data_IF_682293544352
#
_entry.id   IF_682293544352
#
_cell.length_a   1.000
_cell.length_b   1.000
_cell.length_c   1.000
_cell.angle_alpha   90.00
_cell.angle_beta   90.00
_cell.angle_gamma   90.00
#
_symmetry.space_group_name_H-M   'P 1'
#
loop_
_entity.id
_entity.type
_entity.pdbx_description
1 polymer ?
#
# COMPACT_ATOMS: atom_id res chain seq x y z
N UNK A 1 -18.93 36.42 -14.63
CA UNK A 1 -17.37 36.47 -14.37
C UNK A 1 -16.76 35.24 -14.20
N UNK A 2 -15.72 34.71 -15.50
CA UNK A 2 -15.14 34.00 -15.88
C UNK A 2 -13.96 33.46 -14.32
N UNK A 3 -13.99 32.38 -13.83
CA UNK A 3 -12.86 31.89 -13.58
C UNK A 3 -12.42 30.53 -14.18
N UNK A 4 -11.90 30.34 -15.06
CA UNK A 4 -10.98 29.09 -15.84
C UNK A 4 -10.40 29.45 -14.75
N UNK A 5 -10.26 27.99 -14.13
CA UNK A 5 -9.02 27.76 -13.80
C UNK A 5 -7.97 26.98 -14.44
N UNK A 6 -7.29 27.37 -14.63
CA UNK A 6 -6.01 26.72 -15.56
C UNK A 6 -5.69 25.93 -15.36
N UNK A 7 -6.25 24.30 -16.01
CA UNK A 7 -5.30 22.88 -15.77
C UNK A 7 -4.04 23.70 -15.72
N UNK A 8 -2.85 23.66 -14.84
CA UNK A 8 -1.92 22.88 -14.57
C UNK A 8 -1.64 22.22 -15.46
N UNK A 9 -0.44 22.37 -16.48
CA UNK A 9 -0.29 21.27 -17.41
C UNK A 9 0.22 20.25 -16.43
N UNK A 10 -0.09 19.15 -16.78
CA UNK A 10 0.92 17.50 -16.46
C UNK A 10 2.14 18.24 -17.20
N UNK A 11 2.79 17.83 -15.91
CA UNK A 11 4.73 17.88 -16.21
C UNK A 11 4.37 16.51 -17.28
N UNK A 12 5.34 16.36 -18.38
CA UNK A 12 5.43 15.12 -18.79
C UNK A 12 6.40 14.51 -17.70
N UNK A 13 6.51 13.33 -17.58
CA UNK A 13 7.66 12.67 -16.99
C UNK A 13 9.04 13.29 -17.52
N UNK A 14 9.80 13.40 -16.78
CA UNK A 14 11.43 13.75 -17.28
C UNK A 14 11.71 12.36 -17.94
N UNK A 15 12.65 13.07 -19.23
CA UNK A 15 13.05 11.67 -19.79
C UNK A 15 14.07 10.60 -18.77
N UNK A 16 14.69 11.05 -17.36
CA UNK A 16 14.99 10.26 -16.86
C UNK A 16 14.35 9.50 -16.03
N UNK A 17 13.30 9.59 -15.55
CA UNK A 17 12.19 8.93 -14.59
C UNK A 17 11.91 7.49 -15.35
N UNK A 18 12.48 6.48 -14.59
CA UNK A 18 12.15 5.34 -14.89
C UNK A 18 10.78 4.59 -15.10
N UNK A 19 10.06 3.79 -15.28
CA UNK A 19 8.92 3.27 -15.30
C UNK A 19 8.71 2.67 -14.20
N UNK A 20 7.21 2.88 -13.34
CA UNK A 20 7.17 2.34 -12.14
C UNK A 20 7.54 0.84 -11.61
N UNK A 21 7.40 0.27 -12.94
CA UNK A 21 8.01 -1.47 -12.66
C UNK A 21 9.44 -1.47 -12.65
N UNK A 22 10.29 -0.59 -13.35
CA UNK A 22 11.40 -0.87 -13.09
C UNK A 22 12.33 0.03 -11.93
N UNK A 23 11.41 1.20 -11.38
CA UNK A 23 12.17 1.40 -10.50
C UNK A 23 11.41 0.72 -9.27
N UNK A 24 10.90 -0.29 -9.55
CA UNK A 24 10.62 -0.90 -8.37
C UNK A 24 11.30 -2.54 -8.34
N UNK A 25 12.14 -2.43 -9.23
CA UNK A 25 12.49 -3.78 -9.58
C UNK A 25 14.50 -3.42 -8.89
N UNK A 26 14.79 -1.65 -9.22
CA UNK A 26 15.67 -1.71 -8.29
C UNK A 26 15.32 -1.42 -6.97
N UNK A 27 14.25 -0.99 -6.35
CA UNK A 27 13.76 -1.06 -4.56
C UNK A 27 13.98 -2.78 -4.43
N UNK A 28 13.30 -3.23 -5.28
CA UNK A 28 13.29 -4.59 -5.24
C UNK A 28 14.77 -5.92 -4.97
N UNK A 29 15.85 -5.17 -5.74
CA UNK A 29 17.12 -5.18 -5.82
C UNK A 29 17.69 -5.02 -4.42
N UNK A 30 17.51 -3.52 -3.98
CA UNK A 30 17.81 -2.91 -2.31
C UNK A 30 17.33 -3.68 -1.73
N UNK A 31 16.24 -3.69 -1.23
CA UNK A 31 15.54 -4.03 -0.33
C UNK A 31 16.32 -6.29 0.16
N UNK A 32 16.60 -6.52 -1.15
CA UNK A 32 17.41 -8.23 -1.12
C UNK A 32 18.38 -8.05 -0.79
N UNK A 33 19.71 -6.46 -0.95
CA UNK A 33 20.57 -6.34 -1.14
C UNK A 33 20.85 -6.32 0.81
N UNK A 34 19.93 -5.51 1.27
CA UNK A 34 20.01 -5.26 2.81
C UNK A 34 19.03 -5.73 3.79
N UNK A 35 18.15 -6.95 3.00
CA UNK A 35 17.85 -7.94 3.82
C UNK A 35 17.70 -8.96 3.11
N UNK A 36 18.91 -9.71 3.03
CA UNK A 36 18.85 -11.51 2.02
C UNK A 36 17.99 -12.02 2.24
N UNK A 37 17.41 -12.70 1.19
CA UNK A 37 15.99 -13.62 1.39
C UNK A 37 14.27 -12.87 1.64
N UNK A 38 14.46 -11.44 1.75
CA UNK A 38 13.16 -10.90 1.96
C UNK A 38 12.64 -10.88 1.13
N UNK A 39 13.01 -11.36 -0.43
CA UNK A 39 11.96 -10.52 -1.88
C UNK A 39 12.09 -12.11 -2.52
N UNK A 40 12.26 -13.16 -1.65
CA UNK A 40 12.02 -14.40 -2.60
C UNK A 40 10.73 -14.56 -2.75
N UNK A 41 10.44 -15.07 -3.89
CA UNK A 41 9.42 -15.04 -4.43
C UNK A 41 8.71 -14.16 -4.75
N UNK A 42 8.87 -12.93 -4.39
CA UNK A 42 7.59 -11.67 -4.27
C UNK A 42 8.14 -11.35 -6.21
N UNK A 43 7.11 -10.43 -6.30
CA UNK A 43 6.34 -10.27 -8.07
C UNK A 43 6.32 -9.21 -7.87
N UNK A 44 6.69 -8.40 -9.34
CA UNK A 44 6.53 -7.28 -9.88
C UNK A 44 5.25 -7.43 -10.79
N UNK A 45 4.52 -6.67 -10.58
CA UNK A 45 2.81 -6.37 -11.20
C UNK A 45 2.19 -5.23 -11.13
N UNK A 46 1.93 -4.70 -12.23
CA UNK A 46 0.71 -3.29 -12.40
C UNK A 46 2.38 -2.57 -11.99
N UNK A 47 1.49 -1.64 -10.55
CA UNK A 47 2.75 -0.75 -10.09
C UNK A 47 3.26 -1.04 -8.85
N UNK A 48 2.92 -2.39 -8.48
CA UNK A 48 3.44 -2.90 -6.78
C UNK A 48 5.02 -4.16 -7.21
N UNK A 49 5.09 -3.95 -6.06
CA UNK A 49 6.34 -4.92 -5.95
C UNK A 49 5.24 -6.06 -4.27
N UNK A 50 4.77 -7.13 -4.58
CA UNK A 50 4.09 -8.27 -3.76
C UNK A 50 5.11 -8.98 -3.17
N UNK A 51 4.65 -9.13 -2.05
CA UNK A 51 5.51 -10.31 -1.48
C UNK A 51 4.83 -11.19 -0.90
N UNK A 52 5.20 -12.93 -1.00
CA UNK A 52 4.31 -13.95 -0.71
C UNK A 52 4.42 -14.01 0.97
N UNK A 53 5.07 -13.11 1.48
CA UNK A 53 5.14 -12.61 3.26
C UNK A 53 3.67 -11.88 3.81
N UNK A 54 3.09 -11.81 2.55
CA UNK A 54 1.68 -10.43 2.97
C UNK A 54 2.12 -9.00 3.06
N UNK A 55 3.42 -8.73 2.53
CA UNK A 55 3.50 -7.16 2.54
C UNK A 55 3.45 -7.04 1.06
N UNK A 56 3.55 -5.61 0.86
CA UNK A 56 3.41 -5.14 -0.71
C UNK A 56 4.61 -3.48 -0.54
N UNK A 57 5.20 -3.16 -1.45
CA UNK A 57 5.61 -1.67 -1.92
C UNK A 57 5.14 -1.31 -3.46
N UNK A 58 4.32 -0.30 -3.42
CA UNK A 58 3.83 0.27 -4.91
C UNK A 58 4.61 1.64 -5.00
N UNK A 59 3.82 2.13 -6.31
CA UNK A 59 4.23 3.26 -6.79
C UNK A 59 2.95 3.80 -7.05
N UNK A 60 2.64 5.07 -6.13
CA UNK A 60 1.16 5.75 -6.20
C UNK A 60 1.88 6.49 -7.05
N UNK A 61 0.23 7.54 -7.88
CA UNK A 61 0.51 8.09 -8.79
C UNK A 61 0.82 9.71 -7.82
N UNK A 62 2.08 10.32 -9.11
CA UNK A 62 2.34 11.34 -8.20
C UNK A 62 1.35 12.57 -7.75
N UNK A 63 1.58 12.69 -6.46
CA UNK A 63 0.95 13.65 -5.45
C UNK A 63 1.55 14.91 -5.98
N UNK A 64 3.15 15.17 -5.32
CA UNK A 64 4.08 16.15 -4.86
C UNK A 64 5.36 16.25 -5.76
N UNK A 65 5.33 17.26 -6.20
CA UNK A 65 7.01 17.27 -6.90
C UNK A 65 6.66 17.22 -8.40
N UNK A 66 7.77 17.59 -9.00
CA UNK A 66 7.80 17.43 -10.88
C UNK A 66 8.24 15.94 -11.19
N UNK A 67 8.15 15.61 -12.15
CA UNK A 67 7.83 14.33 -12.89
C UNK A 67 9.38 13.89 -13.02
N UNK A 68 10.11 13.86 -11.69
CA UNK A 68 11.47 12.88 -10.98
C UNK A 68 10.74 12.51 -10.00
N UNK A 69 9.82 12.50 -9.04
CA UNK A 69 9.37 11.99 -7.97
C UNK A 69 8.92 10.71 -8.39
N UNK A 70 9.23 9.61 -7.04
CA UNK A 70 8.55 8.50 -6.96
C UNK A 70 7.89 8.33 -5.27
N UNK A 71 6.28 8.40 -5.57
CA UNK A 71 5.82 8.72 -4.15
C UNK A 71 5.59 6.83 -4.04
N UNK A 72 6.24 6.27 -3.21
CA UNK A 72 5.93 4.89 -2.88
C UNK A 72 5.10 5.01 -1.34
N UNK A 73 4.45 3.71 -1.76
CA UNK A 73 3.61 3.32 -0.37
C UNK A 73 3.88 1.85 -0.10
N UNK A 74 4.26 1.59 1.33
CA UNK A 74 4.43 0.74 1.56
C UNK A 74 2.94 0.09 2.98
N UNK A 75 2.97 -1.18 2.07
CA UNK A 75 1.75 -2.21 2.80
C UNK A 75 2.45 -3.22 3.60
N UNK A 76 2.82 -3.23 4.99
CA UNK A 76 3.12 -4.05 5.77
C UNK A 76 2.09 -5.52 6.18
N UNK A 77 1.37 -5.52 5.42
CA UNK A 77 0.11 -6.44 5.82
C UNK A 77 -0.99 -6.33 4.96
N UNK A 78 -1.07 -6.49 3.99
CA UNK A 78 -2.03 -6.91 3.01
C UNK A 78 -3.29 -7.47 2.99
N UNK A 79 -3.20 -8.60 3.97
CA UNK A 79 -3.99 -9.15 4.15
C UNK A 79 -5.34 -8.85 5.22
N UNK A 80 -5.15 -7.42 5.60
CA UNK A 80 -5.92 -6.75 6.86
C UNK A 80 -6.62 -6.12 5.94
N UNK A 81 -7.80 -6.48 5.13
CA UNK A 81 -9.05 -5.62 4.26
C UNK A 81 -10.01 -5.16 5.43
N UNK A 82 -10.62 -4.12 5.00
CA UNK A 82 -10.04 -3.30 3.89
C UNK A 82 -9.04 -2.16 3.79
N UNK A 83 -8.74 -1.92 5.32
CA UNK A 83 -7.86 -0.73 5.77
C UNK A 83 -6.75 -1.23 6.02
N UNK A 84 -6.07 -1.63 4.58
CA UNK A 84 -4.52 -2.18 4.29
C UNK A 84 -3.84 -0.60 5.07
N UNK A 85 -3.28 -1.83 6.30
CA UNK A 85 -2.29 0.05 7.08
C UNK A 85 -0.87 0.32 5.67
N UNK A 86 -1.10 0.96 5.60
CA UNK A 86 -0.22 1.98 4.78
C UNK A 86 0.79 3.38 5.45
N UNK A 87 2.00 3.33 4.48
CA UNK A 87 2.68 4.87 5.08
C UNK A 87 3.46 5.29 3.33
N UNK A 88 3.57 6.28 3.47
CA UNK A 88 3.71 7.11 2.13
C UNK A 88 5.44 7.38 2.13
N UNK A 89 6.42 7.32 1.18
CA UNK A 89 6.91 8.10 1.53
C UNK A 89 7.61 8.73 -0.34
N UNK A 90 7.92 9.75 -0.16
CA UNK A 90 8.57 10.26 -1.66
C UNK A 90 10.18 10.86 -1.63
N UNK A 91 10.61 9.64 -2.68
CA UNK A 91 12.06 10.20 -3.06
C UNK A 91 12.42 10.44 -4.74
N UNK A 92 13.14 11.05 -4.93
CA UNK A 92 13.70 11.79 -5.43
C UNK A 92 15.38 11.58 -5.52
N UNK A 93 15.59 11.34 -7.21
CA UNK A 93 17.36 11.14 -7.00
C UNK A 93 17.55 12.41 -7.06
N UNK A 94 18.78 13.15 -6.52
CA UNK A 94 19.77 14.37 -6.93
C UNK A 94 20.43 14.07 -7.46
N UNK A 95 21.27 12.90 -7.76
CA UNK A 95 22.49 12.59 -8.63
C UNK A 95 21.41 12.36 -10.48
N UNK A 96 20.15 12.14 -10.48
CA UNK A 96 19.88 11.81 -11.42
C UNK A 96 19.31 10.01 -12.01
N UNK A 97 20.21 9.63 -11.08
CA UNK A 97 20.30 8.16 -11.33
C UNK A 97 18.92 7.59 -10.31
N UNK A 98 18.30 6.76 -10.76
CA UNK A 98 16.83 6.39 -10.20
C UNK A 98 17.42 5.14 -9.02
N UNK A 99 18.48 4.57 -9.15
CA UNK A 99 19.30 3.72 -8.32
C UNK A 99 19.06 4.54 -7.12
N UNK A 100 19.89 5.82 -7.01
CA UNK A 100 20.29 6.22 -5.71
C UNK A 100 19.09 6.59 -4.79
N UNK A 101 17.61 7.09 -5.75
CA UNK A 101 16.57 7.22 -4.94
C UNK A 101 16.02 5.87 -4.52
N UNK A 102 15.93 4.67 -5.10
CA UNK A 102 15.55 3.26 -4.85
C UNK A 102 16.28 2.82 -3.61
N UNK A 103 17.58 3.47 -3.48
CA UNK A 103 18.64 3.23 -2.42
C UNK A 103 18.48 4.13 -0.81
N UNK A 104 17.72 5.37 -1.21
CA UNK A 104 17.41 6.21 -0.38
C UNK A 104 16.30 5.80 0.42
N UNK A 105 15.24 5.42 -0.60
CA UNK A 105 14.44 4.62 0.26
C UNK A 105 14.67 3.19 0.88
N UNK A 106 14.95 2.80 0.43
CA UNK A 106 15.55 1.14 1.36
C UNK A 106 16.58 1.62 2.39
N UNK A 107 16.84 2.11 2.13
CA UNK A 107 18.22 2.78 3.57
C UNK A 107 16.90 3.80 4.77
N UNK A 108 15.58 3.98 4.38
CA UNK A 108 15.08 4.96 5.18
C UNK A 108 13.75 4.35 5.53
N UNK A 109 12.97 4.57 4.64
CA UNK A 109 11.55 3.87 4.77
C UNK A 109 11.37 2.26 4.39
N UNK A 110 12.34 2.31 3.49
CA UNK A 110 12.17 0.03 3.65
C UNK A 110 12.82 -0.25 4.95
N UNK A 111 13.99 0.53 5.38
CA UNK A 111 14.27 -0.26 6.52
C UNK A 111 13.28 -0.29 7.48
N UNK A 112 12.30 0.88 7.89
CA UNK A 112 11.42 1.08 8.68
C UNK A 112 10.53 0.01 8.61
N UNK A 113 10.21 -0.04 7.43
CA UNK A 113 9.56 -1.75 7.12
C UNK A 113 10.05 -2.61 7.24
N UNK A 114 10.91 -2.93 7.13
CA UNK A 114 11.34 -4.53 7.57
C UNK A 114 11.42 -4.18 9.14
N UNK A 115 11.74 -3.45 9.47
CA UNK A 115 12.13 -3.50 11.03
C UNK A 115 10.11 -3.95 11.67
N UNK A 116 9.65 -3.58 11.42
CA UNK A 116 7.90 -3.51 11.62
C UNK A 116 7.46 -4.82 11.27
N UNK A 117 8.11 -5.42 10.44
CA UNK A 117 8.02 -6.85 10.11
C UNK A 117 8.93 -7.82 10.79
N UNK A 118 10.38 -7.67 11.55
CA UNK A 118 11.17 -8.52 12.18
C UNK A 118 10.96 -8.05 13.19
N UNK A 119 11.47 -6.66 14.17
CA UNK A 119 11.47 -5.87 15.86
C UNK A 119 11.92 -6.49 16.36
N UNK A 120 13.15 -6.89 15.64
CA UNK A 120 14.36 -7.35 16.76
C UNK A 120 15.48 -6.16 16.94
N UNK A 121 15.14 -4.95 15.86
CA UNK A 121 16.39 -3.65 15.63
C UNK A 121 17.24 -4.12 14.72
N UNK A 122 17.23 -4.76 14.13
CA UNK A 122 18.38 -5.10 12.90
C UNK A 122 18.10 -4.22 11.63
N UNK A 123 17.36 -3.48 11.51
CA UNK A 123 16.94 -2.57 10.18
C UNK A 123 16.61 -1.35 10.79
N UNK A 124 16.19 -0.98 12.10
CA UNK A 124 15.61 0.28 12.72
C UNK A 124 15.59 0.40 14.11
N UNK A 125 16.39 1.18 14.58
CA UNK A 125 16.17 1.57 16.07
C UNK A 125 14.96 1.85 16.08
N UNK A 126 14.50 1.49 18.20
CA UNK A 126 13.31 1.39 18.73
C UNK A 126 13.62 2.31 19.58
N UNK A 127 12.27 3.08 20.26
CA UNK A 127 12.19 4.08 20.99
C UNK A 127 11.09 3.93 21.83
N UNK A 128 10.62 3.69 22.93
CA UNK A 128 9.79 3.72 23.35
C UNK A 128 9.00 4.52 23.74
N UNK A 129 7.67 5.16 24.55
CA UNK A 129 6.86 5.93 24.57
C UNK A 129 7.42 7.43 25.87
N UNK A 130 8.20 6.42 26.38
CA UNK A 130 9.18 7.84 27.28
C UNK A 130 10.84 8.03 27.44
N UNK A 131 11.13 7.29 26.07
CA UNK A 131 12.55 7.54 25.72
C UNK A 131 12.81 9.00 25.65
N UNK A 132 13.93 9.43 25.55
CA UNK A 132 14.59 10.70 25.70
C UNK A 132 14.93 11.10 24.23
N UNK A 133 15.34 10.43 23.45
CA UNK A 133 15.46 10.20 22.06
C UNK A 133 14.18 9.65 21.57
N UNK A 134 13.01 9.57 21.78
CA UNK A 134 11.78 9.37 21.28
C UNK A 134 10.88 9.93 20.83
N UNK A 135 9.61 10.04 20.35
CA UNK A 135 8.37 10.90 20.18
C UNK A 135 7.22 10.63 21.67
N UNK A 136 7.36 11.77 22.52
CA UNK A 136 6.74 11.30 23.43
C UNK A 136 5.03 10.79 23.43
N UNK A 137 4.69 9.86 23.89
CA UNK A 137 3.34 9.33 23.63
C UNK A 137 3.38 8.37 23.18
N UNK A 138 4.36 7.49 21.88
CA UNK A 138 4.58 7.11 20.60
C UNK A 138 5.51 5.99 20.99
N UNK A 139 5.72 4.91 20.22
CA UNK A 139 6.54 3.75 20.20
C UNK A 139 7.55 4.28 18.53
N UNK A 140 7.91 4.52 18.89
CA UNK A 140 8.82 5.10 17.48
C UNK A 140 10.07 3.96 16.86
N UNK A 141 9.95 3.73 15.80
CA UNK A 141 11.08 3.43 14.97
C UNK A 141 11.70 4.06 13.93
N UNK A 142 13.16 4.21 14.17
CA UNK A 142 13.37 4.96 13.10
C UNK A 142 14.92 4.76 12.18
N UNK A 143 14.83 4.75 10.81
CA UNK A 143 15.82 4.82 10.17
C UNK A 143 17.30 5.36 10.62
N UNK A 144 17.99 4.91 9.94
CA UNK A 144 19.20 5.71 9.97
C UNK A 144 19.16 6.99 9.54
N UNK A 145 19.84 7.87 9.13
CA UNK A 145 19.97 9.47 8.49
C UNK A 145 20.65 8.79 7.32
N UNK A 146 20.46 9.47 6.32
CA UNK A 146 21.47 9.31 4.88
C UNK A 146 21.50 10.67 4.42
N UNK A 147 22.46 10.79 3.80
CA UNK A 147 23.39 12.10 3.20
C UNK A 147 23.30 11.69 1.55
N UNK A 148 23.16 13.06 1.38
CA UNK A 148 22.80 13.14 -0.03
C UNK A 148 23.43 14.02 -1.26
N UNK A 149 24.93 14.53 -0.70
CA UNK A 149 25.69 15.34 -1.53
C UNK A 149 26.98 14.92 -1.64
N UNK A 150 27.51 14.97 -2.43
CA UNK A 150 29.51 14.31 -3.06
C UNK A 150 29.84 14.76 -1.96
N UNK A 151 30.16 14.98 -1.49
CA UNK A 151 31.52 15.56 -0.11
C UNK A 151 30.55 14.32 0.76
N UNK A 152 31.03 13.73 1.17
CA UNK A 152 31.23 12.52 2.20
C UNK A 152 31.17 12.80 3.80
N UNK A 153 32.38 13.76 4.11
CA UNK A 153 32.73 14.36 5.39
C UNK A 153 31.28 15.33 5.50
N UNK A 154 30.84 16.11 4.57
CA UNK A 154 30.11 17.14 5.10
C UNK A 154 28.89 16.25 5.00
N UNK A 155 28.44 15.35 4.36
CA UNK A 155 27.10 14.30 4.33
C UNK A 155 27.31 13.77 6.10
N UNK A 156 28.50 13.74 6.73
CA UNK A 156 28.81 13.16 8.09
C UNK A 156 28.70 14.09 9.40
N UNK A 157 29.10 15.23 8.62
CA UNK A 157 28.90 16.44 9.76
C UNK A 157 27.37 16.67 9.37
N UNK A 158 26.56 17.26 8.79
CA UNK A 158 24.81 17.24 8.82
C UNK A 158 23.97 15.89 9.07
N UNK A 159 24.16 14.56 8.72
CA UNK A 159 23.63 13.51 9.63
C UNK A 159 24.02 13.84 11.46
N UNK A 160 24.78 13.86 11.34
CA UNK A 160 25.70 13.70 12.94
C UNK A 160 24.43 15.19 13.52
N UNK A 161 24.58 16.49 13.11
CA UNK A 161 24.00 17.12 13.65
C UNK A 161 22.44 17.36 13.50
N UNK A 162 21.82 16.04 12.64
CA UNK A 162 20.55 16.20 12.30
C UNK A 162 19.90 15.29 13.59
N UNK A 163 20.88 13.95 13.74
CA UNK A 163 20.53 12.93 14.42
C UNK A 163 20.65 13.38 16.17
N UNK A 164 21.80 14.24 16.19
CA UNK A 164 22.21 14.96 17.69
C UNK A 164 20.84 16.03 18.40
N UNK A 165 20.31 16.87 17.01
CA UNK A 165 19.86 18.16 17.49
C UNK A 165 18.10 16.63 18.28
N UNK A 166 18.22 15.75 17.96
CA UNK A 166 16.41 14.83 18.06
C UNK A 166 15.51 15.73 17.58
N UNK A 167 15.24 15.83 16.50
CA UNK A 167 14.35 16.96 15.72
C UNK A 167 12.80 16.42 16.69
N UNK A 168 12.64 15.06 16.00
CA UNK A 168 10.76 14.52 16.36
C UNK A 168 10.58 14.79 17.62
N UNK A 169 11.39 14.71 18.52
CA UNK A 169 10.96 14.98 19.64
C UNK A 169 11.03 16.16 20.16
N UNK A 170 11.25 16.96 19.79
CA UNK A 170 11.65 18.74 19.77
C UNK A 170 10.50 19.63 19.33
N UNK A 171 10.43 19.11 18.28
CA UNK A 171 9.05 19.24 17.11
C UNK A 171 7.84 18.32 17.30
N UNK A 172 7.71 16.92 18.40
CA UNK A 172 6.46 16.57 18.86
C UNK A 172 5.08 17.22 18.89
N UNK A 173 5.12 18.45 19.58
CA UNK A 173 4.02 18.95 19.82
C UNK A 173 3.58 19.88 18.77
N UNK A 174 4.32 19.85 17.87
CA UNK A 174 3.87 20.92 16.79
C UNK A 174 2.65 19.54 15.61
N UNK A 175 3.08 18.55 15.75
CA UNK A 175 2.36 17.60 14.92
C UNK A 175 1.64 16.29 15.66
N UNK A 176 1.83 15.93 17.16
CA UNK A 176 0.89 14.62 17.21
C UNK A 176 -0.07 14.54 17.29
N UNK A 177 -1.27 15.97 17.33
CA UNK A 177 -2.19 15.77 17.61
C UNK A 177 -2.94 15.83 16.20
N UNK A 178 -2.10 15.70 14.93
CA UNK A 178 -2.59 14.87 13.98
C UNK A 178 -2.70 13.84 13.51
N UNK A 179 -1.99 13.16 14.08
CA UNK A 179 -1.70 11.65 14.14
C UNK A 179 -3.02 11.15 13.54
N UNK A 180 -3.40 10.44 12.89
CA UNK A 180 -4.72 10.02 13.07
C UNK A 180 -4.77 8.19 12.41
N UNK A 181 -3.67 7.78 12.40
CA UNK A 181 -3.58 6.17 11.74
C UNK A 181 -3.90 5.59 12.82
N UNK A 182 -4.68 4.73 13.42
CA UNK A 182 -4.68 3.77 14.53
C UNK A 182 -3.70 2.43 14.32
N UNK A 183 -2.80 1.97 13.32
CA UNK A 183 -2.29 1.16 13.18
C UNK A 183 -0.28 2.09 13.40
N UNK A 184 -0.31 2.85 12.42
CA UNK A 184 1.09 3.61 12.52
C UNK A 184 1.25 4.70 11.74
N UNK A 185 1.86 5.83 12.14
CA UNK A 185 1.59 7.26 11.11
C UNK A 185 3.04 7.03 10.73
N UNK A 186 3.15 7.35 9.37
CA UNK A 186 4.90 7.70 8.46
C UNK A 186 5.17 8.96 9.01
N UNK A 187 6.41 9.33 9.45
CA UNK A 187 7.33 10.69 9.40
C UNK A 187 8.69 10.61 8.61
N UNK A 188 8.22 11.44 7.65
CA UNK A 188 9.69 11.79 6.76
C UNK A 188 10.57 13.32 7.52
N UNK A 189 11.71 13.46 8.27
CA UNK A 189 12.42 14.23 7.90
C UNK A 189 13.51 14.49 7.01
N UNK A 190 13.39 15.26 6.21
CA UNK A 190 14.29 15.90 5.58
C UNK A 190 14.75 17.62 5.85
N UNK A 191 15.93 17.73 5.23
CA UNK A 191 16.75 18.72 6.17
C UNK A 191 18.39 18.83 5.23
N UNK A 192 18.24 19.89 4.01
CA UNK A 192 19.13 20.13 3.60
C UNK A 192 18.97 21.78 2.22
N UNK A 193 20.40 21.30 1.58
CA UNK A 193 20.18 22.67 0.93
C UNK A 193 21.31 22.99 0.03
N UNK A 194 21.58 24.11 -0.51
CA UNK A 194 23.01 24.94 -0.66
C UNK A 194 22.35 26.16 0.60
N UNK A 195 23.62 26.47 1.06
CA UNK A 195 23.98 27.87 1.82
C UNK A 195 23.10 29.15 1.20
N UNK A 196 22.16 29.13 1.93
CA UNK A 196 21.09 30.62 2.00
C UNK A 196 19.72 29.87 1.09
N UNK A 197 19.84 28.66 0.92
CA UNK A 197 18.72 28.12 0.32
C UNK A 197 18.62 26.64 1.00
N UNK A 198 18.11 26.62 2.30
CA UNK A 198 18.18 25.24 2.88
C UNK A 198 16.72 24.90 3.10
N UNK A 199 16.49 24.05 3.23
CA UNK A 199 14.53 23.48 3.26
C UNK A 199 14.90 22.81 4.38
N UNK A 200 14.17 22.95 5.29
CA UNK A 200 13.88 21.98 6.59
C UNK A 200 12.24 21.43 6.30
N UNK A 201 11.98 19.89 6.16
CA UNK A 201 10.84 19.40 5.48
C UNK A 201 10.30 18.39 6.91
N UNK A 202 9.38 18.48 6.98
CA UNK A 202 8.98 17.18 7.91
C UNK A 202 7.54 16.96 6.88
N UNK A 203 7.44 15.90 6.93
CA UNK A 203 5.93 15.60 5.92
C UNK A 203 4.96 14.10 7.19
N UNK A 204 4.05 14.04 7.10
CA UNK A 204 3.66 13.27 8.34
C UNK A 204 2.64 12.45 6.99
N UNK A 205 2.46 11.58 7.39
CA UNK A 205 1.71 10.43 5.94
C UNK A 205 1.45 10.98 4.42
N UNK A 206 3.25 11.06 4.33
CA UNK A 206 3.25 12.16 3.00
C UNK A 206 3.05 13.22 2.39
N UNK A 207 2.15 14.07 3.08
CA UNK A 207 1.69 15.44 3.18
C UNK A 207 3.15 16.11 3.93
N UNK A 208 3.42 17.26 3.27
CA UNK A 208 4.25 18.59 4.25
C UNK A 208 3.33 18.94 5.20
N UNK A 209 3.84 18.58 6.47
CA UNK A 209 3.45 19.18 7.75
C UNK A 209 3.91 20.59 7.93
N UNK A 210 3.42 22.21 7.74
CA UNK A 210 3.91 23.20 7.40
C UNK A 210 4.04 23.40 9.09
N UNK A 211 3.30 23.21 10.15
CA UNK A 211 3.48 23.76 11.77
C UNK A 211 5.06 22.96 12.00
N UNK A 212 5.53 21.38 11.68
CA UNK A 212 6.17 20.87 12.03
C UNK A 212 7.60 21.41 11.34
N UNK A 213 7.57 21.60 9.97
CA UNK A 213 8.78 22.11 8.95
C UNK A 213 9.08 23.64 9.78
N UNK A 214 7.90 24.46 9.94
CA UNK A 214 8.30 25.56 10.65
C UNK A 214 9.36 25.38 12.05
N UNK A 215 8.78 24.07 12.86
CA UNK A 215 8.80 24.05 14.15
C UNK A 215 10.62 23.54 13.67
N UNK A 216 11.05 22.60 12.98
CA UNK A 216 12.07 22.41 12.96
C UNK A 216 13.39 23.36 12.10
N UNK A 217 12.45 23.99 11.34
CA UNK A 217 13.61 25.46 11.04
C UNK A 217 14.05 26.47 11.84
N UNK A 218 13.26 26.71 12.83
CA UNK A 218 13.36 27.00 14.30
C UNK A 218 14.50 26.55 15.30
N UNK A 219 14.72 24.98 15.24
CA UNK A 219 16.32 24.49 15.72
C UNK A 219 17.83 25.31 15.46
N UNK A 220 17.21 26.00 14.22
CA UNK A 220 18.52 26.93 13.79
C UNK A 220 19.90 25.50 13.52
N UNK A 221 19.89 24.23 12.92
CA UNK A 221 20.82 23.48 12.52
C UNK A 221 21.27 24.26 11.46
N UNK A 222 22.67 23.53 11.60
CA UNK A 222 24.04 24.22 10.93
C UNK A 222 23.75 24.08 9.14
N UNK A 223 23.77 25.44 8.40
CA UNK A 223 24.09 24.67 7.07
C UNK A 223 25.32 24.34 6.29
N UNK A 224 25.35 23.73 5.43
CA UNK A 224 26.24 22.67 4.65
C UNK A 224 26.96 23.83 3.81
N UNK A 225 28.27 23.86 3.84
CA UNK A 225 29.45 24.39 2.92
C UNK A 225 29.15 24.24 1.74
N UNK A 226 28.56 22.60 1.14
CA UNK A 226 27.89 22.23 -0.20
C UNK A 226 27.13 22.03 -0.05
N UNK A 227 26.51 21.58 -1.71
CA UNK A 227 25.14 21.14 -1.73
C UNK A 227 25.66 19.74 -0.87
N UNK A 228 24.57 19.98 0.01
CA UNK A 228 24.10 18.34 0.98
C UNK A 228 22.74 18.15 1.43
N UNK A 229 22.08 17.66 1.46
CA UNK A 229 21.01 17.37 2.35
C UNK A 229 20.84 15.51 2.72
N UNK A 230 19.97 15.86 3.83
CA UNK A 230 19.78 14.58 4.87
C UNK A 230 18.65 14.46 4.97
N UNK A 231 18.07 12.92 4.70
CA UNK A 231 17.26 12.83 5.84
C UNK A 231 16.67 11.36 6.57
N UNK A 232 15.76 11.06 7.22
CA UNK A 232 15.86 10.04 7.97
C UNK A 232 14.18 9.92 7.32
N UNK A 233 13.47 8.37 8.04
CA UNK A 233 12.25 7.99 8.07
C UNK A 233 11.48 7.63 9.38
N UNK A 234 10.70 7.41 10.34
CA UNK A 234 10.29 7.32 11.28
C UNK A 234 8.87 6.82 11.24
N UNK A 235 8.67 5.45 11.80
CA UNK A 235 7.15 5.12 11.95
C UNK A 235 6.84 5.40 13.82
N UNK A 236 5.40 6.12 13.86
CA UNK A 236 4.89 6.20 15.20
C UNK A 236 3.82 5.54 14.81
N UNK A 237 3.86 4.51 16.24
CA UNK A 237 2.91 3.63 16.42
C UNK A 237 1.99 3.90 18.17
N UNK A 238 1.05 3.98 17.86
CA UNK A 238 0.10 3.73 19.06
C UNK A 238 0.66 2.98 20.19
N UNK A 239 0.44 3.05 21.41
CA UNK A 239 0.92 1.93 22.46
C UNK A 239 -1.00 2.53 22.94
N UNK A 240 -1.53 1.01 23.22
CA UNK A 240 -2.94 0.72 24.03
C UNK A 240 -2.67 1.03 25.48
N UNK A 241 -3.45 1.56 25.60
CA UNK A 241 -3.94 2.03 27.10
C UNK A 241 -4.04 0.61 27.74
N UNK A 242 -2.05 0.65 29.05
CA UNK A 242 -2.26 -0.24 29.55
C UNK A 242 -1.59 -1.47 29.15
N UNK A 243 -1.13 -0.97 27.81
CA UNK A 243 -0.35 -1.94 27.52
C UNK A 243 1.64 -1.58 27.73
N UNK A 244 2.82 -2.16 27.31
CA UNK A 244 3.82 -2.26 27.32
C UNK A 244 4.79 -1.82 25.83
N UNK A 245 3.62 -2.64 24.68
CA UNK A 245 3.72 -2.98 23.43
C UNK A 245 3.06 -2.16 22.16
N UNK A 246 3.84 -1.78 21.21
CA UNK A 246 2.40 -1.03 20.42
C UNK A 246 1.65 -2.28 19.75
N UNK A 247 1.05 -1.76 18.98
CA UNK A 247 -0.06 -3.30 17.95
C UNK A 247 1.39 -3.13 16.85
N UNK A 248 1.51 -4.26 16.57
CA UNK A 248 2.27 -4.28 14.99
C UNK A 248 1.18 -4.91 14.09
N UNK A 249 1.41 -5.25 12.96
CA UNK A 249 0.68 -6.14 12.16
C UNK A 249 0.71 -7.64 12.49
N UNK A 250 -0.03 -8.30 11.23
CA UNK A 250 -0.09 -9.38 11.60
C UNK A 250 1.04 -10.53 10.96
N UNK A 251 1.17 -9.63 9.73
CA UNK A 251 2.27 -10.41 8.96
C UNK A 251 3.71 -10.22 9.34
N UNK A 252 4.64 -10.66 9.53
CA UNK A 252 6.11 -11.21 10.15
C UNK A 252 7.01 -11.60 8.89
N UNK A 253 8.25 -11.03 9.01
CA UNK A 253 9.57 -11.72 8.45
C UNK A 253 9.53 -13.12 9.45
N UNK A 254 10.03 -14.23 8.97
CA UNK A 254 10.58 -14.99 9.51
C UNK A 254 11.56 -15.43 8.88
N UNK A 255 13.11 -13.92 8.46
CA UNK A 255 14.09 -14.27 7.94
C UNK A 255 15.18 -15.12 9.08
N UNK A 256 14.76 -15.95 9.08
CA UNK A 256 16.25 -17.19 9.46
C UNK A 256 17.30 -16.57 9.80
N UNK A 257 18.29 -16.54 10.90
CA UNK A 257 19.23 -15.78 11.42
C UNK A 257 20.31 -15.79 10.70
N UNK A 258 20.91 -15.22 9.96
CA UNK A 258 22.69 -15.32 9.46
C UNK A 258 23.45 -16.19 10.00
N UNK A 259 23.02 -16.97 10.61
CA UNK A 259 24.13 -17.98 11.16
C UNK A 259 25.13 -18.11 10.01
N UNK A 260 26.60 -17.20 10.32
CA UNK A 260 27.59 -17.62 10.10
C UNK A 260 27.84 -19.21 9.90
N UNK A 261 28.32 -19.79 8.48
CA UNK A 261 27.95 -21.11 8.09
C UNK A 261 29.08 -22.15 9.44
N UNK A 262 27.71 -23.11 9.87
CA UNK A 262 28.82 -24.38 10.03
C UNK A 262 27.89 -25.39 9.83
N UNK A 263 28.07 -26.63 9.02
CA UNK A 263 27.23 -27.82 8.12
C UNK A 263 26.47 -28.46 9.99
N UNK A 264 25.10 -28.96 9.17
CA UNK A 264 25.08 -30.37 9.06
C UNK A 264 23.49 -30.59 8.71
N UNK A 265 23.76 -31.35 7.42
CA UNK A 265 22.28 -32.30 6.72
C UNK A 265 21.65 -32.71 7.70
N UNK A 266 20.03 -32.65 7.59
CA UNK A 266 19.14 -33.87 7.12
C UNK A 266 17.80 -33.25 6.93
N UNK A 267 17.42 -34.23 5.90
CA UNK A 267 16.01 -34.15 5.09
C UNK A 267 14.40 -34.26 6.33
N UNK A 268 13.84 -33.63 5.81
CA UNK A 268 12.12 -34.28 6.13
C UNK A 268 10.81 -32.90 6.12
N UNK A 269 10.00 -33.51 4.87
CA UNK A 269 9.10 -33.27 4.24
C UNK A 269 7.87 -32.47 4.92
N UNK A 270 7.64 -31.29 4.32
CA UNK A 270 6.49 -30.75 3.97
C UNK A 270 5.89 -30.01 3.66
N UNK A 271 5.08 -29.62 2.34
CA UNK A 271 5.12 -28.56 1.57
C UNK A 271 3.63 -28.44 2.06
N UNK A 272 2.85 -26.83 2.26
CA UNK A 272 1.97 -26.90 3.09
C UNK A 272 1.93 -24.82 2.69
N UNK A 273 1.10 -24.76 1.41
CA UNK A 273 0.65 -23.42 0.83
C UNK A 273 -0.61 -23.66 1.36
N UNK A 274 -1.02 -22.51 2.53
CA UNK A 274 -2.07 -22.22 2.68
C UNK A 274 -2.62 -21.68 4.25
N UNK A 275 -2.33 -19.97 4.26
CA UNK A 275 -2.40 -19.25 5.25
C UNK A 275 -4.05 -19.26 5.78
N UNK A 276 -4.04 -19.45 6.92
CA UNK A 276 -5.15 -20.19 7.18
C UNK A 276 -6.84 -19.17 7.13
N UNK A 277 -7.75 -19.52 6.28
CA UNK A 277 -8.69 -18.73 6.14
C UNK A 277 -9.94 -18.49 7.22
N UNK A 278 -10.33 -17.54 7.30
CA UNK A 278 -11.25 -17.13 8.23
C UNK A 278 -12.75 -18.00 7.71
N UNK A 279 -12.78 -18.87 9.46
CA UNK A 279 -13.51 -19.79 9.25
C UNK A 279 -15.40 -19.54 9.16
N UNK A 280 -15.49 -18.17 9.11
CA UNK A 280 -17.03 -17.52 9.17
C UNK A 280 -17.40 -16.59 7.52
N UNK A 281 -16.17 -16.39 7.33
CA UNK A 281 -16.43 -15.44 6.23
C UNK A 281 -15.17 -15.22 5.43
N UNK A 282 -14.80 -16.45 4.24
CA UNK A 282 -13.92 -16.33 3.27
C UNK A 282 -14.27 -15.70 2.06
N UNK A 283 -12.77 -14.66 2.16
CA UNK A 283 -13.09 -13.81 0.96
C UNK A 283 -12.12 -13.76 -0.37
N UNK A 284 -12.53 -13.93 -1.68
CA UNK A 284 -11.87 -14.54 -2.52
C UNK A 284 -11.96 -13.16 -3.59
N UNK A 285 -10.45 -12.81 -4.09
CA UNK A 285 -10.66 -11.69 -4.76
C UNK A 285 -9.93 -12.77 -6.23
N UNK A 286 -11.02 -12.06 -7.16
CA UNK A 286 -11.25 -12.73 -8.52
C UNK A 286 -10.28 -11.56 -9.55
N UNK A 287 -9.47 -12.32 -10.29
CA UNK A 287 -8.76 -12.28 -11.86
C UNK A 287 -9.49 -11.07 -12.06
N UNK A 288 -8.45 -10.11 -13.05
CA UNK A 288 -8.36 -8.94 -13.81
C UNK A 288 -10.29 -9.44 -14.55
N UNK A 289 -10.87 -8.36 -14.77
CA UNK A 289 -12.49 -9.27 -15.99
C UNK A 289 -12.07 -9.25 -17.03
N UNK A 290 -12.50 -10.54 -17.52
CA UNK A 290 -12.40 -11.60 -18.39
C UNK A 290 -11.56 -11.06 -19.83
N UNK A 291 -12.38 -9.76 -20.19
CA UNK A 291 -11.85 -8.79 -21.82
C UNK A 291 -10.73 -7.98 -21.32
N UNK A 292 -10.30 -7.56 -19.99
CA UNK A 292 -8.65 -6.83 -19.61
C UNK A 292 -7.93 -8.15 -19.56
N UNK A 293 -8.75 -9.39 -19.30
CA UNK A 293 -7.58 -10.42 -18.82
C UNK A 293 -7.19 -11.35 -20.17
N UNK A 294 -8.24 -11.09 -21.11
CA UNK A 294 -7.89 -11.44 -22.55
C UNK A 294 -6.63 -10.82 -23.12
N UNK A 295 -6.47 -9.57 -22.62
CA UNK A 295 -5.42 -8.46 -23.34
C UNK A 295 -4.40 -9.25 -23.77
N UNK A 296 -3.38 -8.79 -24.64
CA UNK A 296 -1.88 -8.67 -24.52
C UNK A 296 -1.55 -7.79 -23.54
N UNK A 297 -0.30 -7.89 -23.48
CA UNK A 297 0.20 -6.73 -21.92
C UNK A 297 0.67 -5.62 -22.74
N UNK A 298 0.60 -5.64 -23.80
CA UNK A 298 0.85 -4.12 -24.64
C UNK A 298 -0.72 -3.48 -25.15
N UNK A 299 -1.68 -4.42 -25.43
CA UNK A 299 -2.44 -3.67 -25.66
C UNK A 299 -3.68 -3.22 -24.29
N UNK A 300 -3.29 -4.19 -23.52
CA UNK A 300 -3.61 -3.60 -21.74
C UNK A 300 -2.95 -1.76 -21.59
N UNK A 301 -1.83 -2.18 -21.86
CA UNK A 301 -1.20 -0.69 -21.61
C UNK A 301 -1.26 0.02 -22.47
N UNK A 302 -1.85 0.20 -23.57
CA UNK A 302 -2.00 0.79 -24.43
C UNK A 302 -4.04 1.58 -24.01
N UNK A 303 -4.73 0.33 -23.81
CA UNK A 303 -5.96 0.51 -23.88
C UNK A 303 -6.41 0.58 -22.19
N UNK A 304 -6.16 0.34 -21.29
CA UNK A 304 -6.60 0.43 -19.87
C UNK A 304 -6.05 2.01 -19.61
N UNK A 305 -6.94 3.40 -19.31
CA UNK A 305 -6.47 4.84 -19.04
C UNK A 305 -6.77 4.84 -17.71
N UNK A 306 -7.30 3.90 -16.86
CA UNK A 306 -8.03 4.05 -15.67
C UNK A 306 -7.93 2.70 -14.93
N UNK A 307 -7.05 2.37 -13.60
CA UNK A 307 -6.97 0.88 -12.96
C UNK A 307 -6.88 1.56 -11.25
N UNK A 308 -8.21 1.56 -10.44
CA UNK A 308 -7.61 1.73 -9.19
C UNK A 308 -8.40 0.81 -8.19
N UNK A 309 -7.75 -0.49 -8.57
CA UNK A 309 -8.22 -1.68 -7.72
C UNK A 309 -9.56 -1.43 -7.65
N UNK A 310 -10.57 -0.75 -7.47
CA UNK A 310 -11.92 -0.62 -7.36
C UNK A 310 -12.74 -0.53 -9.36
N UNK A 311 -12.32 0.44 -9.74
CA UNK A 311 -12.60 0.69 -11.05
C UNK A 311 -11.34 0.19 -12.28
N UNK A 312 -11.66 -0.18 -13.13
CA UNK A 312 -10.72 -0.17 -14.68
C UNK A 312 -11.54 0.46 -15.44
N UNK A 313 -10.96 1.71 -16.25
CA UNK A 313 -11.58 2.11 -17.52
C UNK A 313 -10.52 1.93 -18.49
N UNK A 314 -10.91 1.10 -19.64
CA UNK A 314 -10.01 0.08 -20.66
C UNK A 314 -10.83 1.08 -21.97
N UNK A 315 -9.73 2.05 -22.65
CA UNK A 315 -10.73 2.68 -23.79
C UNK A 315 -10.94 1.62 -24.86
N UNK A 316 -11.71 1.50 -25.83
CA UNK A 316 -12.62 -0.25 -26.32
C UNK A 316 -12.63 -1.21 -25.96
N UNK A 317 -13.06 -0.81 -24.61
CA UNK A 317 -12.71 -2.39 -23.45
C UNK A 317 -13.99 -2.12 -22.87
N UNK A 318 -13.97 -1.65 -21.81
CA UNK A 318 -15.14 -0.86 -21.22
C UNK A 318 -14.89 -0.75 -19.96
N UNK A 319 -15.92 -0.58 -18.98
CA UNK A 319 -15.83 0.10 -17.69
C UNK A 319 -16.05 -0.71 -16.97
N UNK A 320 -15.32 -1.38 -15.34
CA UNK A 320 -15.75 -2.09 -14.79
C UNK A 320 -15.33 -1.70 -13.31
N UNK A 321 -16.30 -2.44 -12.81
CA UNK A 321 -16.32 -1.89 -11.15
C UNK A 321 -16.34 -3.07 -10.32
N UNK A 322 -15.37 -3.12 -9.46
CA UNK A 322 -15.08 -4.12 -8.36
C UNK A 322 -15.99 -4.06 -7.23
N UNK A 323 -16.69 -5.07 -7.36
CA UNK A 323 -18.33 -5.53 -6.31
C UNK A 323 -18.00 -7.03 -5.60
N UNK A 324 -18.79 -6.98 -4.31
CA UNK A 324 -19.17 -8.23 -3.74
C UNK A 324 -20.47 -8.76 -4.47
N UNK A 325 -19.99 -9.96 -4.71
CA UNK A 325 -20.80 -11.21 -4.58
C UNK A 325 -20.88 -12.34 -3.54
N UNK A 326 -22.08 -12.00 -2.98
CA UNK A 326 -22.46 -13.11 -1.56
C UNK A 326 -22.31 -13.98 -2.02
N UNK A 327 -22.67 -15.35 -1.81
CA UNK A 327 -22.54 -16.46 -1.77
C UNK A 327 -23.09 -17.66 -0.42
N UNK A 328 -24.24 -17.69 -0.16
CA UNK A 328 -24.66 -18.13 1.29
C UNK A 328 -24.13 -19.81 1.33
N UNK A 329 -23.67 -20.73 2.02
CA UNK A 329 -23.18 -21.84 1.77
C UNK A 329 -24.65 -22.29 3.00
N UNK A 330 -24.36 -24.02 2.95
CA UNK A 330 -25.37 -24.74 3.53
C UNK A 330 -24.98 -24.89 5.08
N UNK A 331 -23.97 -24.94 5.42
CA UNK A 331 -22.96 -24.82 6.80
C UNK A 331 -23.81 -23.09 7.69
N UNK A 332 -24.27 -22.21 6.77
CA UNK A 332 -24.72 -21.36 7.29
C UNK A 332 -23.42 -19.90 7.29
N UNK A 333 -22.64 -20.12 6.78
CA UNK A 333 -21.90 -19.09 6.32
C UNK A 333 -22.06 -18.68 4.96
N UNK A 334 -21.30 -17.13 4.79
CA UNK A 334 -21.79 -16.52 3.84
C UNK A 334 -20.15 -15.99 3.12
N UNK A 335 -19.81 -16.73 1.84
CA UNK A 335 -18.65 -16.72 1.44
C UNK A 335 -18.77 -15.26 0.32
N UNK A 336 -17.86 -14.29 0.00
CA UNK A 336 -17.61 -13.47 -0.57
C UNK A 336 -16.99 -12.90 -1.48
N UNK A 337 -17.43 -13.01 -2.74
CA UNK A 337 -15.93 -13.15 -3.84
C UNK A 337 -16.48 -11.40 -4.05
N UNK A 338 -14.52 -11.19 -4.51
CA UNK A 338 -14.70 -9.82 -5.52
C UNK A 338 -14.50 -9.90 -6.54
N UNK A 339 -16.08 -9.79 -7.19
CA UNK A 339 -15.71 -9.87 -9.10
C UNK A 339 -16.22 -8.69 -9.61
N UNK A 340 -15.97 -8.82 -10.76
CA UNK A 340 -16.01 -7.50 -11.86
C UNK A 340 -16.82 -7.32 -12.59
N UNK A 341 -17.40 -6.03 -12.69
CA UNK A 341 -18.87 -6.09 -13.21
C UNK A 341 -18.80 -5.43 -14.16
N UNK A 342 -19.11 -4.79 -15.66
CA UNK A 342 -19.12 -4.23 -16.85
C UNK A 342 -20.05 -3.20 -16.20
N UNK A 343 -19.63 -1.60 -16.46
CA UNK A 343 -20.64 -0.51 -16.43
C UNK A 343 -20.89 -0.34 -17.64
N UNK A 344 -22.03 0.16 -18.29
CA UNK A 344 -22.25 1.31 -19.52
C UNK A 344 -21.28 2.47 -18.69
N UNK A 345 -20.96 3.51 -20.15
CA UNK A 345 -20.30 4.34 -20.19
C UNK A 345 -21.40 5.89 -18.83
N UNK A 346 -22.28 5.92 -19.74
CA UNK A 346 -23.51 6.58 -18.43
C UNK A 346 -23.95 6.50 -17.11
N UNK A 347 -23.50 4.58 -17.22
CA UNK A 347 -24.32 3.83 -15.48
C UNK A 347 -22.72 4.47 -14.48
N UNK A 348 -21.65 4.55 -15.43
CA UNK A 348 -20.26 4.90 -14.58
C UNK A 348 -19.89 6.22 -14.39
N UNK A 349 -20.78 6.91 -15.22
CA UNK A 349 -20.76 8.61 -15.10
C UNK A 349 -21.44 8.84 -13.61
N UNK A 350 -22.67 8.09 -14.28
CA UNK A 350 -24.20 8.74 -12.73
C UNK A 350 -23.40 8.31 -11.50
N UNK A 351 -22.79 6.65 -11.35
CA UNK A 351 -22.17 6.27 -10.52
C UNK A 351 -20.92 7.15 -9.52
N UNK A 352 -20.13 7.64 -10.29
CA UNK A 352 -18.92 8.64 -9.93
C UNK A 352 -19.17 9.61 -9.30
N UNK A 353 -20.46 10.05 -10.22
CA UNK A 353 -21.31 11.77 -9.94
C UNK A 353 -21.94 11.44 -8.26
N UNK A 354 -22.80 10.23 -7.93
CA UNK A 354 -23.20 10.41 -6.98
C UNK A 354 -21.88 9.53 -5.86
N UNK A 355 -21.61 9.22 -6.21
CA UNK A 355 -19.71 9.07 -5.14
C UNK A 355 -19.34 10.33 -4.47
N UNK A 356 -19.10 11.27 -5.24
CA UNK A 356 -18.95 12.70 -5.11
C UNK A 356 -19.87 13.51 -4.20
N UNK A 357 -21.31 13.05 -4.87
CA UNK A 357 -22.41 14.06 -4.12
C UNK A 357 -22.94 13.57 -2.53
N UNK A 358 -21.95 11.98 -2.23
CA UNK A 358 -22.23 11.11 -1.19
C UNK A 358 -23.91 10.58 -1.17
N UNK A 359 -24.67 10.05 -2.21
CA UNK A 359 -25.83 9.87 -2.88
C UNK A 359 -25.99 8.57 -3.04
N UNK A 360 -24.96 7.50 -2.49
CA UNK A 360 -25.12 6.19 -3.49
C UNK A 360 -25.39 4.96 -2.29
N UNK A 361 -25.68 5.00 -1.58
CA UNK A 361 -26.46 4.13 -0.53
C UNK A 361 -26.91 3.36 -1.26
N UNK A 362 -28.60 4.35 -1.45
CA UNK A 362 -29.33 3.31 -1.92
C UNK A 362 -30.10 3.14 -3.56
N UNK A 363 -28.99 4.01 -4.20
CA UNK A 363 -28.75 3.45 -5.64
C UNK A 363 -28.64 1.96 -5.92
N UNK A 364 -29.50 1.87 -7.26
CA UNK A 364 -29.60 1.19 -7.60
C UNK A 364 -29.08 1.05 -9.03
N UNK A 365 -28.56 0.36 -9.96
CA UNK A 365 -28.10 0.39 -11.08
C UNK A 365 -27.26 -0.96 -11.57
N UNK A 366 -27.56 -0.90 -12.93
CA UNK A 366 -27.08 -2.40 -13.95
C UNK A 366 -26.01 -2.46 -14.35
N UNK A 367 -25.55 -3.69 -14.36
CA UNK A 367 -24.08 -4.17 -14.97
C UNK A 367 -24.12 -5.39 -15.51
N UNK A 368 -22.97 -5.78 -15.94
CA UNK A 368 -22.73 -7.42 -16.41
C UNK A 368 -21.75 -8.21 -16.20
N UNK A 369 -21.73 -9.35 -15.21
CA UNK A 369 -20.39 -10.04 -14.17
C UNK A 369 -19.19 -10.17 -15.63
N UNK A 370 -18.46 -9.94 -14.96
CA UNK A 370 -17.50 -9.86 -16.00
C UNK A 370 -15.98 -10.96 -15.53
N UNK A 371 -16.15 -12.30 -14.33
CA UNK A 371 -15.61 -13.00 -14.34
C UNK A 371 -16.55 -14.20 -14.11
N UNK A 372 -15.54 -15.74 -14.59
CA UNK A 372 -16.13 -16.90 -14.68
C UNK A 372 -16.08 -16.89 -12.62
N UNK A 373 -16.91 -17.88 -11.98
CA UNK A 373 -17.17 -17.33 -10.60
C UNK A 373 -17.07 -19.04 -10.34
N UNK A 374 -16.01 -19.69 -9.85
CA UNK A 374 -15.88 -20.95 -9.39
C UNK A 374 -16.88 -21.46 -8.68
N UNK A 375 -17.54 -22.50 -8.39
CA UNK A 375 -17.17 -23.48 -9.19
C UNK A 375 -18.42 -23.25 -10.33
N UNK A 376 -19.16 -22.57 -10.71
CA UNK A 376 -19.96 -22.48 -12.00
C UNK A 376 -19.16 -22.01 -13.37
N UNK A 377 -18.21 -21.41 -13.19
CA UNK A 377 -17.66 -21.40 -14.11
C UNK A 377 -18.04 -20.40 -15.11
N UNK A 378 -17.51 -20.50 -16.72
CA UNK A 378 -18.41 -19.69 -17.70
C UNK A 378 -19.62 -19.11 -17.68
N UNK A 379 -20.54 -20.14 -17.22
CA UNK A 379 -21.92 -20.28 -17.24
C UNK A 379 -22.71 -19.06 -16.83
N UNK A 380 -21.97 -18.31 -15.70
CA UNK A 380 -22.64 -16.98 -15.39
C UNK A 380 -21.53 -15.78 -15.79
N UNK A 381 -20.85 -15.74 -16.22
CA UNK A 381 -20.10 -14.91 -17.20
C UNK A 381 -20.78 -13.98 -17.98
N UNK A 382 -21.00 -12.84 -18.40
CA UNK A 382 -21.86 -11.61 -18.51
C UNK A 382 -23.48 -11.63 -18.12
N UNK A 383 -23.64 -12.41 -17.51
CA UNK A 383 -24.90 -12.37 -16.80
C UNK A 383 -25.22 -11.19 -16.07
N UNK A 384 -26.81 -10.51 -16.30
CA UNK A 384 -26.63 -9.62 -15.68
C UNK A 384 -26.78 -9.13 -14.82
N UNK A 385 -26.65 -8.31 -14.07
CA UNK A 385 -26.29 -7.96 -12.27
C UNK A 385 -27.46 -6.81 -12.55
N UNK A 386 -28.19 -6.39 -11.19
CA UNK A 386 -28.48 -5.41 -10.32
C UNK A 386 -27.54 -5.14 -9.22
N UNK A 387 -26.88 -3.91 -8.91
CA UNK A 387 -25.79 -3.81 -8.14
C UNK A 387 -26.52 -2.55 -6.80
N UNK A 388 -26.58 -2.99 -5.60
CA UNK A 388 -26.80 -1.75 -4.70
C UNK A 388 -25.49 -0.76 -4.85
N UNK A 389 -26.04 0.36 -4.37
CA UNK A 389 -24.41 1.02 -4.09
C UNK A 389 -23.73 1.10 -3.00
N UNK A 390 -22.85 1.94 -2.72
CA UNK A 390 -21.59 1.71 -1.89
C UNK A 390 -22.17 2.10 -0.87
N UNK A 391 -21.97 1.69 0.58
CA UNK A 391 -22.45 1.82 1.88
C UNK A 391 -21.66 2.21 2.34
N UNK A 392 -21.54 2.93 3.75
CA UNK A 392 -20.49 3.37 4.80
C UNK A 392 -21.09 2.80 6.52
N UNK A 393 -19.92 1.74 6.55
CA UNK A 393 -20.18 0.97 7.49
C UNK A 393 -20.01 1.88 8.84
N UNK A 394 -21.25 1.29 9.66
CA UNK A 394 -21.17 2.24 11.29
C UNK A 394 -19.68 2.54 11.60
N UNK A 395 -18.58 2.02 11.28
CA UNK A 395 -17.02 2.43 11.64
C UNK A 395 -16.41 3.12 10.76
N UNK A 396 -17.48 3.62 9.96
CA UNK A 396 -16.61 5.09 8.81
C UNK A 396 -16.01 3.92 7.91
N UNK A 397 -16.07 2.70 7.27
CA UNK A 397 -15.48 2.17 6.34
C UNK A 397 -16.04 2.43 5.14
N UNK A 398 -15.62 2.09 4.04
CA UNK A 398 -16.58 2.21 2.89
C UNK A 398 -16.57 0.64 2.22
N UNK A 399 -17.71 0.20 2.31
CA UNK A 399 -18.27 -1.41 1.79
C UNK A 399 -18.56 -1.14 0.43
N UNK A 400 -17.69 -1.99 -0.51
CA UNK A 400 -17.73 -1.75 -2.28
C UNK A 400 -19.58 -2.64 -2.75
N UNK A 401 -19.89 -2.08 -3.44
CA UNK A 401 -21.12 -2.40 -3.79
C UNK A 401 -21.41 -3.74 -4.01
N UNK A 402 -22.48 -4.05 -4.03
CA UNK A 402 -23.14 -5.66 -3.34
C UNK A 402 -24.22 -6.03 -5.03
N UNK A 403 -23.73 -6.94 -5.61
CA UNK A 403 -24.73 -7.86 -6.87
C UNK A 403 -25.63 -8.53 -5.63
N UNK A 404 -27.11 -7.42 -5.91
CA UNK A 404 -28.30 -7.50 -5.01
C UNK A 404 -29.11 -9.02 -5.76
N UNK A 405 -29.77 -8.92 -7.17
CA UNK A 405 -30.12 -10.10 -7.88
C UNK A 405 -29.55 -9.90 -9.37
N UNK A 406 -29.63 -10.65 -10.20
CA UNK A 406 -29.66 -11.31 -11.48
C UNK A 406 -31.11 -12.03 -11.65
N UNK A 407 -31.21 -11.59 -13.81
CA UNK A 407 -32.14 -12.24 -14.07
C UNK A 407 -31.72 -13.56 -14.77
N UNK A 408 -30.52 -13.44 -14.98
CA UNK A 408 -29.43 -14.56 -15.09
C UNK A 408 -30.21 -16.13 -14.38
N UNK A 409 -31.17 -17.19 -14.82
CA UNK A 409 -31.30 -18.13 -13.84
C UNK A 409 -29.87 -18.65 -13.05
N UNK A 410 -28.93 -19.27 -13.46
CA UNK A 410 -27.74 -19.38 -12.74
C UNK A 410 -27.57 -18.78 -11.58
N UNK A 411 -27.31 -17.40 -11.77
CA UNK A 411 -26.86 -16.37 -11.22
C UNK A 411 -27.72 -16.21 -9.97
N UNK A 412 -28.76 -16.14 -10.53
CA UNK A 412 -29.95 -15.65 -9.79
C UNK A 412 -30.14 -16.67 -7.91
N UNK A 413 -30.22 -18.03 -8.71
CA UNK A 413 -30.06 -19.31 -8.03
C UNK A 413 -28.77 -18.91 -7.11
N UNK A 414 -27.71 -18.51 -7.41
CA UNK A 414 -26.50 -18.63 -6.77
C UNK A 414 -26.26 -17.37 -5.54
N UNK A 415 -27.31 -16.59 -6.27
CA UNK A 415 -27.19 -15.30 -4.81
C UNK A 415 -28.84 -15.61 -4.02
N UNK A 416 -29.71 -16.98 -4.23
CA UNK A 416 -30.84 -16.69 -3.61
C UNK A 416 -30.78 -18.10 -2.71
N UNK A 417 -30.54 -19.42 -3.17
CA UNK A 417 -30.08 -20.35 -2.81
C UNK A 417 -28.89 -20.66 -1.73
N UNK A 418 -29.07 -21.64 -1.18
CA UNK A 418 -27.43 -21.91 -0.18
C UNK A 418 -27.18 -23.35 -1.07
N UNK A 419 -25.95 -23.47 -0.70
CA UNK A 419 -24.53 -24.27 -1.49
C UNK A 419 -23.64 -24.71 -0.93
N UNK A 420 -23.57 -26.65 -1.08
CA UNK A 420 -22.60 -26.90 -0.46
C UNK A 420 -21.16 -26.26 -0.06
N UNK A 421 -20.19 -26.11 1.01
CA UNK A 421 -19.64 -25.90 1.33
C UNK A 421 -18.27 -26.27 0.82
N UNK A 422 -18.65 -27.72 0.43
CA UNK A 422 -17.42 -28.29 -0.27
C UNK A 422 -17.19 -28.00 -1.69
N UNK A 423 -18.38 -27.70 -2.16
CA UNK A 423 -18.88 -27.25 -3.84
C UNK A 423 -18.06 -25.95 -4.25
N UNK A 424 -18.74 -25.10 -3.28
CA UNK A 424 -17.86 -23.96 -3.45
C UNK A 424 -16.35 -23.13 -2.93
N UNK A 425 -15.76 -23.74 -1.73
CA UNK A 425 -14.79 -23.65 -1.40
C UNK A 425 -13.61 -24.93 -2.05
N UNK A 426 -14.69 -25.88 -2.40
CA UNK A 426 -13.33 -26.86 -3.02
C UNK A 426 -12.33 -27.55 -2.03
N UNK A 427 -11.37 -27.76 -2.05
CA UNK A 427 -9.38 -27.73 -1.60
C UNK A 427 -9.32 -26.79 -0.55
N UNK A 428 -10.10 -25.87 -0.58
CA UNK A 428 -9.81 -24.58 0.11
C UNK A 428 -10.63 -24.45 1.82
N UNK A 429 -11.96 -25.67 1.93
CA UNK A 429 -12.49 -26.28 2.54
C UNK A 429 -11.50 -26.92 3.82
N UNK A 430 -11.65 -25.65 5.32
CA UNK A 430 -10.60 -26.10 6.03
C UNK A 430 -11.69 -27.48 6.79
N UNK A 431 -12.53 -27.70 6.09
CA UNK A 431 -13.06 -29.30 7.03
C UNK A 431 -13.09 -30.74 6.05
N UNK A 432 -12.32 -30.48 4.73
CA UNK A 432 -12.10 -31.43 3.60
C UNK A 432 -11.46 -32.75 4.32
N UNK A 433 -11.81 -33.83 4.57
CA UNK A 433 -10.97 -35.30 5.09
C UNK A 433 -10.08 -35.57 4.28
N UNK A 434 -8.65 -35.13 4.53
CA UNK A 434 -7.66 -35.58 3.81
C UNK A 434 -7.95 -36.96 3.51
N UNK A 435 -7.64 -37.46 2.51
CA UNK A 435 -7.35 -38.42 1.69
C UNK A 435 -5.69 -39.07 1.82
#
# INVERSE_FOLDING_TARGET
MSWIRRHTRKEEPSAKRLPDLEFLALVRAGLEEFAPGVTQGAQLKGNSLISPHGWAVAVAPPHHGGGHHYDLVALPDVSLQPDVPCFVDCVVSMSADPQDAANTWVQTAGACLLELLDRREHFADHAGTGDECGVPGWHMITSGAVGLGSDVDENRRLQGALLASNVLHKVAGSFTADLESPFFNGVKVFYGGRAGAMEAEIRVNGERHEAASAAMTALGLPEPATFTAVRFYALLLPVPAGGDEPSYPTARLSLAPTSVQANAHSHGAACGCGGRLDPEHPGFDLALPHLVAELSEEERRHRVKSDTGAIIIAEGVGNFLKVRLPIRLDDGRTVVYLAWIYLQAAVLDDFVQRVRDDNLADHRFEGLLCNAIGPWGQDVLRSPVVLGGQRINEDGSVRHSEVLESSDPLLSKVLTETWPAAFVLGDRNPHSPSN
#
